data_IF_523959618344
#
_entry.id   IF_523959618344
#
_cell.length_a   1.000
_cell.length_b   1.000
_cell.length_c   1.000
_cell.angle_alpha   90.00
_cell.angle_beta   90.00
_cell.angle_gamma   90.00
#
_symmetry.space_group_name_H-M   'P 1'
#
loop_
_entity.id
_entity.type
_entity.pdbx_description
1 polymer ?
#
# COMPACT_ATOMS: atom_id res chain seq x y z
N UNK A 1 -18.26 -2.85 2.80
CA UNK A 1 -17.19 -2.98 1.54
C UNK A 1 -17.97 -2.40 0.55
N UNK A 2 -19.17 -2.73 -0.37
CA UNK A 2 -19.39 -1.79 -1.18
C UNK A 2 -20.75 -0.87 -0.47
N UNK A 3 -21.66 -1.16 0.13
CA UNK A 3 -22.47 -0.10 1.09
C UNK A 3 -21.46 1.00 1.80
N UNK A 4 -20.38 0.99 2.14
CA UNK A 4 -19.61 2.21 2.93
C UNK A 4 -18.31 2.24 1.72
N UNK A 5 -17.97 1.99 0.84
CA UNK A 5 -17.61 2.53 -0.39
C UNK A 5 -15.54 2.05 -0.25
N UNK A 6 -15.71 1.19 0.80
CA UNK A 6 -14.55 1.00 1.57
C UNK A 6 -13.81 0.20 0.20
N UNK A 7 -14.50 -0.34 -0.36
CA UNK A 7 -14.20 -1.96 -1.59
C UNK A 7 -12.85 -0.93 -2.81
N UNK A 8 -13.34 0.52 -2.74
CA UNK A 8 -12.75 1.61 -3.42
C UNK A 8 -10.87 1.98 -2.99
N UNK A 9 -10.76 1.60 -1.47
CA UNK A 9 -9.54 1.43 -0.52
C UNK A 9 -8.82 0.23 -1.07
N UNK A 10 -9.68 -1.02 -1.47
CA UNK A 10 -9.25 -2.49 -1.23
C UNK A 10 -7.99 -2.34 -2.67
N UNK A 11 -6.69 -3.23 -2.54
CA UNK A 11 -5.80 -3.34 -3.53
C UNK A 11 -6.52 -3.67 -4.82
N UNK A 12 -6.22 -4.18 -5.91
CA UNK A 12 -6.69 -4.53 -6.98
C UNK A 12 -7.00 -6.07 -6.58
N UNK A 13 -6.27 -7.44 -6.05
CA UNK A 13 -6.14 -8.18 -6.28
C UNK A 13 -7.75 -8.69 -4.88
N UNK A 14 -7.95 -7.78 -3.82
CA UNK A 14 -8.59 -8.31 -3.13
C UNK A 14 -10.27 -7.05 -3.59
N UNK A 15 -9.86 -6.24 -4.06
CA UNK A 15 -11.55 -5.63 -4.92
C UNK A 15 -11.60 -6.71 -5.98
N UNK A 16 -11.01 -7.48 -6.96
CA UNK A 16 -11.53 -8.65 -7.51
C UNK A 16 -12.02 -9.72 -7.10
N UNK A 17 -11.68 -9.98 -5.72
CA UNK A 17 -12.32 -11.12 -5.36
C UNK A 17 -13.47 -10.30 -4.51
N UNK A 18 -13.69 -9.53 -3.85
CA UNK A 18 -14.90 -9.03 -3.40
C UNK A 18 -15.83 -9.01 -3.89
N UNK A 19 -15.63 -8.33 -5.61
CA UNK A 19 -16.81 -8.66 -6.68
C UNK A 19 -17.32 -9.69 -7.19
N UNK A 20 -16.48 -10.89 -7.01
CA UNK A 20 -16.50 -12.01 -7.38
C UNK A 20 -17.45 -12.98 -5.92
N UNK A 21 -17.22 -12.50 -4.75
CA UNK A 21 -18.17 -12.94 -3.28
C UNK A 21 -19.22 -12.04 -3.92
N UNK A 22 -19.57 -11.08 -3.88
CA UNK A 22 -20.65 -10.13 -3.96
C UNK A 22 -21.74 -10.74 -5.19
N UNK A 23 -21.30 -10.45 -6.48
CA UNK A 23 -21.57 -10.95 -7.62
C UNK A 23 -21.38 -12.03 -8.45
N UNK A 24 -20.60 -12.60 -7.65
CA UNK A 24 -20.46 -14.50 -8.49
C UNK A 24 -19.54 -14.02 -9.69
N UNK A 25 -19.22 -13.04 -10.07
CA UNK A 25 -18.34 -12.93 -10.74
C UNK A 25 -17.60 -11.20 -10.67
N UNK A 26 -15.99 -11.00 -11.41
CA UNK A 26 -15.64 -9.76 -11.44
C UNK A 26 -15.40 -9.50 -13.39
N UNK A 27 -15.64 -8.65 -13.53
CA UNK A 27 -15.77 -8.01 -15.20
C UNK A 27 -16.19 -9.28 -16.22
N UNK A 28 -16.86 -10.42 -15.88
CA UNK A 28 -17.53 -11.92 -15.84
C UNK A 28 -16.55 -13.15 -15.79
N UNK A 29 -15.43 -13.07 -14.57
CA UNK A 29 -14.51 -14.00 -14.37
C UNK A 29 -14.65 -14.39 -12.99
N UNK A 30 -14.70 -15.84 -12.85
CA UNK A 30 -14.60 -16.20 -11.23
C UNK A 30 -13.63 -16.44 -10.71
N UNK A 31 -13.84 -16.98 -9.70
CA UNK A 31 -12.36 -17.38 -8.44
C UNK A 31 -11.44 -18.59 -9.55
N UNK A 32 -12.08 -19.30 -10.52
CA UNK A 32 -11.20 -20.30 -10.82
C UNK A 32 -10.63 -19.61 -12.34
N UNK A 33 -10.84 -18.59 -12.56
CA UNK A 33 -10.13 -18.05 -13.84
C UNK A 33 -8.68 -17.59 -13.83
N UNK A 34 -8.14 -17.87 -13.86
CA UNK A 34 -6.13 -18.01 -14.54
C UNK A 34 -5.91 -16.69 -14.36
N UNK A 35 -6.47 -15.58 -14.64
CA UNK A 35 -6.11 -14.72 -14.43
C UNK A 35 -6.01 -13.42 -13.08
N UNK A 36 -7.18 -14.05 -13.16
CA UNK A 36 -8.09 -13.80 -11.30
C UNK A 36 -7.10 -14.14 -10.25
N UNK A 37 -6.57 -15.78 -10.23
CA UNK A 37 -5.50 -15.86 -9.86
C UNK A 37 -4.17 -15.55 -9.94
N UNK A 38 -3.71 -15.28 -10.95
CA UNK A 38 -2.47 -14.48 -11.26
C UNK A 38 -1.99 -13.40 -10.66
N UNK A 39 -3.16 -12.55 -9.87
CA UNK A 39 -3.34 -11.57 -9.34
C UNK A 39 -2.69 -11.83 -8.02
N UNK A 40 -3.01 -12.46 -7.38
CA UNK A 40 -2.37 -13.63 -6.21
C UNK A 40 -1.06 -13.64 -5.92
N UNK A 41 -0.45 -14.04 -7.26
CA UNK A 41 0.88 -14.40 -7.45
C UNK A 41 1.79 -13.91 -6.73
N UNK A 42 3.36 -14.37 -6.43
CA UNK A 42 4.27 -13.42 -5.72
C UNK A 42 4.86 -12.24 -7.13
N UNK A 43 4.87 -12.84 -7.82
CA UNK A 43 5.51 -12.38 -9.15
C UNK A 43 4.42 -11.09 -9.21
N UNK A 44 3.27 -11.43 -9.46
CA UNK A 44 2.36 -10.52 -10.01
C UNK A 44 2.19 -9.26 -8.76
N UNK A 45 2.30 -9.63 -7.52
CA UNK A 45 2.38 -8.67 -6.76
C UNK A 45 3.56 -7.88 -6.79
N UNK A 46 5.05 -8.48 -6.54
CA UNK A 46 6.45 -7.64 -6.80
C UNK A 46 6.06 -6.61 -8.47
N UNK A 47 5.72 -7.47 -9.35
CA UNK A 47 5.16 -6.50 -11.12
C UNK A 47 4.50 -5.19 -10.93
N UNK A 48 3.41 -5.21 -9.75
CA UNK A 48 2.05 -4.46 -9.68
C UNK A 48 3.04 -3.15 -9.37
N UNK A 49 1.92 -1.58 -10.05
CA UNK A 49 1.84 -0.66 -9.49
C UNK A 49 1.81 -0.17 -8.24
N UNK A 50 0.54 -0.64 -8.12
CA UNK A 50 -0.41 -0.31 -6.39
C UNK A 50 0.72 -1.02 -5.43
N UNK A 51 1.73 -2.19 -5.35
CA UNK A 51 2.61 -2.09 -4.60
C UNK A 51 3.54 -1.56 -4.03
N UNK A 52 4.23 -1.38 -5.59
CA UNK A 52 5.13 0.09 -5.64
C UNK A 52 4.61 0.80 -5.01
N UNK A 53 3.87 1.61 -5.24
CA UNK A 53 3.06 2.55 -4.34
C UNK A 53 2.60 2.54 -3.26
N UNK A 54 2.67 1.60 -2.25
CA UNK A 54 2.50 1.22 -1.09
C UNK A 54 3.93 1.57 -0.49
N UNK A 55 5.54 0.89 -1.19
CA UNK A 55 6.50 1.29 -0.94
C UNK A 55 6.93 2.40 -0.62
N UNK A 56 6.42 3.51 -1.80
CA UNK A 56 6.55 4.64 -1.52
C UNK A 56 5.73 5.61 -0.56
N UNK A 57 4.81 5.02 -0.16
CA UNK A 57 3.62 5.47 1.15
C UNK A 57 4.95 5.30 2.24
N UNK A 58 4.94 4.22 2.30
CA UNK A 58 6.30 4.04 3.36
C UNK A 58 7.48 4.81 3.56
N UNK A 59 7.91 4.55 2.69
CA UNK A 59 9.70 5.37 2.57
C UNK A 59 9.07 7.15 3.11
N UNK A 60 7.86 7.88 2.51
CA UNK A 60 7.75 8.79 2.33
C UNK A 60 6.96 9.21 4.50
N UNK A 61 6.41 8.30 4.59
CA UNK A 61 6.25 8.00 6.18
C UNK A 61 7.07 8.41 6.73
N UNK A 62 8.27 7.04 6.78
CA UNK A 62 9.47 7.00 7.53
C UNK A 62 10.62 8.33 7.48
N UNK A 63 10.65 8.86 6.22
CA UNK A 63 11.38 10.56 5.95
C UNK A 63 10.24 11.18 6.91
N UNK A 64 9.44 11.54 6.73
CA UNK A 64 8.44 12.40 8.09
C UNK A 64 8.53 11.92 9.23
N UNK A 65 8.84 10.65 9.67
CA UNK A 65 9.54 10.44 10.94
C UNK A 65 10.74 10.66 11.75
N UNK A 66 11.32 10.29 10.39
CA UNK A 66 13.17 10.38 10.81
C UNK A 66 13.31 12.18 10.90
N UNK A 67 12.62 12.93 9.98
CA UNK A 67 13.26 14.47 10.08
C UNK A 67 12.38 15.40 11.58
N UNK A 68 11.18 14.55 12.20
CA UNK A 68 10.78 14.84 13.26
C UNK A 68 11.84 14.35 14.27
N UNK A 69 12.76 13.31 14.30
CA UNK A 69 13.87 12.74 15.07
C UNK A 69 15.27 14.03 15.08
N UNK A 70 15.45 14.17 13.86
CA UNK A 70 16.25 15.10 13.84
C UNK A 70 15.97 16.63 14.55
N UNK A 71 14.60 16.44 14.27
CA UNK A 71 14.06 17.85 14.65
C UNK A 71 14.16 18.32 16.70
N UNK A 72 13.37 17.00 16.80
CA UNK A 72 13.57 16.89 18.14
C UNK A 72 14.67 16.75 19.08
N UNK A 73 15.57 15.38 19.02
CA UNK A 73 16.52 15.18 19.51
C UNK A 73 18.04 15.47 19.15
N UNK A 74 17.97 15.88 17.38
CA UNK A 74 19.62 15.91 17.09
C UNK A 74 20.43 15.12 16.90
N UNK A 75 21.21 15.73 16.73
CA UNK A 75 22.41 14.65 16.51
C UNK A 75 23.01 13.59 15.11
N UNK A 76 24.33 13.29 15.17
CA UNK A 76 24.73 12.10 13.82
C UNK A 76 23.91 11.05 13.32
N UNK A 77 23.34 10.54 14.25
CA UNK A 77 22.70 9.03 14.58
C UNK A 77 21.12 9.16 13.63
N UNK A 78 20.58 10.55 13.96
CA UNK A 78 19.49 11.15 13.61
C UNK A 78 19.47 11.51 11.80
N UNK A 79 20.61 11.81 11.95
CA UNK A 79 20.92 12.39 10.46
C UNK A 79 21.05 11.56 9.51
N UNK A 80 22.10 9.94 9.91
CA UNK A 80 22.05 9.33 8.97
C UNK A 80 20.64 8.14 8.92
N UNK A 81 20.14 7.97 10.01
CA UNK A 81 18.63 7.29 9.87
C UNK A 81 18.24 8.06 8.62
N UNK A 82 17.74 9.40 8.82
CA UNK A 82 17.27 10.42 7.39
C UNK A 82 17.78 10.22 6.41
N UNK A 83 19.18 10.56 6.43
CA UNK A 83 19.90 10.03 5.03
C UNK A 83 19.33 8.68 4.25
N UNK A 84 19.55 7.36 4.80
CA UNK A 84 18.89 6.02 4.88
C UNK A 84 17.79 6.34 4.27
N UNK A 85 17.08 6.61 4.35
CA UNK A 85 15.41 6.71 4.27
C UNK A 85 14.92 7.73 3.06
N UNK A 86 15.63 8.86 3.04
CA UNK A 86 15.78 9.32 2.17
C UNK A 86 16.57 8.54 0.33
N UNK A 87 17.07 7.69 0.55
CA UNK A 87 18.18 7.13 -0.56
C UNK A 87 17.19 6.10 -1.20
N UNK A 88 17.21 6.62 -2.83
CA UNK A 88 15.99 5.34 -3.73
C UNK A 88 16.42 4.30 -3.39
N UNK A 89 17.48 3.48 -2.85
CA UNK A 89 17.67 2.41 -2.53
C UNK A 89 17.29 1.69 -1.24
N UNK A 90 16.81 2.77 -0.23
CA UNK A 90 15.43 2.64 0.40
C UNK A 90 14.32 1.08 0.10
N UNK A 91 13.70 2.02 -0.72
CA UNK A 91 13.06 1.32 -1.97
C UNK A 91 12.96 -0.41 -2.33
N UNK A 92 14.34 -0.83 -2.18
CA UNK A 92 14.84 -1.82 -2.71
C UNK A 92 15.02 -2.68 -1.41
N UNK A 93 15.31 -2.05 0.00
CA UNK A 93 15.32 -2.91 1.53
C UNK A 93 13.38 -2.99 1.88
N UNK A 94 12.63 -2.29 1.14
CA UNK A 94 11.15 -2.93 1.41
C UNK A 94 10.76 -3.43 0.65
N UNK A 95 11.28 -4.22 -0.34
CA UNK A 95 10.52 -5.23 -1.13
C UNK A 95 10.64 -6.45 -0.25
N UNK A 96 9.58 -7.07 -0.43
CA UNK A 96 8.97 -8.08 0.57
C UNK A 96 8.69 -7.79 1.77
N UNK A 97 8.33 -6.21 2.16
CA UNK A 97 7.16 -6.16 3.65
C UNK A 97 6.11 -5.50 2.54
N UNK A 98 4.86 -5.81 3.67
CA UNK A 98 3.84 -4.94 3.41
C UNK A 98 4.03 -3.82 2.83
N UNK A 99 4.30 -3.23 2.92
CA UNK A 99 5.13 -1.02 2.73
C UNK A 99 3.62 -0.68 3.48
N UNK A 100 3.08 0.47 3.17
CA UNK A 100 1.97 1.53 3.80
C UNK A 100 0.80 1.52 2.90
N UNK A 101 0.47 1.85 3.62
CA UNK A 101 -1.20 1.84 3.14
C UNK A 101 -1.41 3.50 2.24
N UNK A 102 -1.45 3.44 0.95
CA UNK A 102 -1.50 4.96 0.45
C UNK A 102 -2.88 5.97 0.76
N UNK A 103 -3.84 5.08 1.42
CA UNK A 103 -5.50 5.80 1.45
C UNK A 103 -5.27 6.05 3.05
N UNK A 104 -4.66 7.55 3.16
CA UNK A 104 -4.53 7.99 4.76
C UNK A 104 -6.16 8.55 5.31
N UNK A 105 -7.30 7.94 4.65
CA UNK A 105 -8.61 8.00 5.50
C UNK A 105 -8.72 9.26 6.32
N UNK A 106 -10.00 10.19 5.57
CA UNK A 106 -10.52 11.08 5.64
C UNK A 106 -12.32 10.14 5.33
N UNK A 107 -12.82 9.00 5.90
CA UNK A 107 -14.04 8.65 6.27
C UNK A 107 -14.72 10.03 6.63
N UNK A 108 -15.01 11.32 5.33
CA UNK A 108 -15.57 12.49 5.87
C UNK A 108 -17.07 12.37 6.32
N UNK A 109 -17.55 11.28 7.17
CA UNK A 109 -18.51 10.78 8.07
C UNK A 109 -19.13 11.39 9.31
N UNK A 110 -20.03 11.99 9.43
CA UNK A 110 -21.22 12.64 10.88
C UNK A 110 -20.10 14.04 11.39
N UNK A 111 -19.66 15.39 10.61
CA UNK A 111 -20.90 15.52 11.95
C UNK A 111 -21.63 16.66 11.06
N UNK A 112 -22.97 16.75 11.54
CA UNK A 112 -24.01 17.36 11.22
C UNK A 112 -24.80 17.25 12.80
#
# INVERSE_FOLDING_TARGET
YFEDGSVEAACPPLRALLHIMAHGHCEGRDVHDPEIRRMFTREALLDSDWYRERLRVKQQRDIALWRRHVAAVGGDRAGAGLARVCAPEYLDELVGTIGADPFTGQLEGERS
#
